data_IF_897197262971
#
_entry.id   IF_897197262971
#
_cell.length_a   1.000
_cell.length_b   1.000
_cell.length_c   1.000
_cell.angle_alpha   90.00
_cell.angle_beta   90.00
_cell.angle_gamma   90.00
#
_symmetry.space_group_name_H-M   'P 1'
#
loop_
_entity.id
_entity.type
_entity.pdbx_description
1 polymer ?
#
# COMPACT_ATOMS: atom_id res chain seq x y z
N UNK A 1 -32.17 8.23 21.04
CA UNK A 1 -31.04 9.00 21.35
C UNK A 1 -29.67 9.29 19.82
N UNK A 2 -30.06 10.49 19.87
CA UNK A 2 -28.53 10.74 18.54
C UNK A 2 -27.39 10.38 19.30
N UNK A 3 -26.75 9.59 19.12
CA UNK A 3 -25.06 9.07 19.10
C UNK A 3 -24.43 10.68 18.94
N UNK A 4 -23.96 11.47 19.95
CA UNK A 4 -23.08 12.34 19.71
C UNK A 4 -22.11 12.25 18.46
N UNK A 5 -21.40 13.02 17.88
CA UNK A 5 -20.24 12.89 17.09
C UNK A 5 -19.29 12.31 17.66
N UNK A 6 -18.67 11.56 17.14
CA UNK A 6 -17.11 10.83 17.79
C UNK A 6 -15.88 11.06 16.95
N UNK A 7 -14.98 10.93 17.15
CA UNK A 7 -13.67 10.89 16.35
C UNK A 7 -13.48 8.99 15.35
N UNK A 8 -14.37 8.56 15.43
CA UNK A 8 -14.30 7.38 15.11
C UNK A 8 -15.32 7.45 14.05
N UNK A 9 -16.11 7.75 14.19
CA UNK A 9 -17.60 8.53 13.25
C UNK A 9 -16.77 9.42 12.10
N UNK A 10 -16.21 10.08 12.53
CA UNK A 10 -15.40 11.11 11.56
C UNK A 10 -14.75 10.85 10.85
N UNK A 11 -13.88 9.46 11.42
CA UNK A 11 -12.80 9.04 10.55
C UNK A 11 -13.55 7.72 9.62
N UNK A 12 -14.23 6.97 10.16
CA UNK A 12 -15.43 6.11 9.55
C UNK A 12 -16.12 6.69 8.31
N UNK A 13 -16.54 7.83 8.26
CA UNK A 13 -17.54 8.65 7.41
C UNK A 13 -16.34 8.75 6.39
N UNK A 14 -15.26 9.10 6.92
CA UNK A 14 -14.08 9.42 5.86
C UNK A 14 -13.67 8.75 5.05
N UNK A 15 -13.35 7.83 5.79
CA UNK A 15 -12.68 6.11 5.36
C UNK A 15 -13.65 5.69 3.57
N UNK A 16 -15.10 5.87 4.42
CA UNK A 16 -16.28 5.02 3.50
C UNK A 16 -16.49 6.66 2.02
N UNK A 17 -16.08 7.98 2.30
CA UNK A 17 -15.78 8.80 1.06
C UNK A 17 -14.59 8.53 0.13
N UNK A 18 -13.58 8.20 1.10
CA UNK A 18 -12.39 7.54 -0.04
C UNK A 18 -12.73 6.51 -0.61
N UNK A 19 -12.87 4.88 -0.25
CA UNK A 19 -13.66 4.04 -0.65
C UNK A 19 -14.42 4.24 -1.91
N UNK A 20 -15.09 5.42 -1.81
CA UNK A 20 -16.49 5.76 -2.85
C UNK A 20 -15.62 6.31 -4.22
N UNK A 21 -14.88 7.67 -3.52
CA UNK A 21 -14.42 8.66 -4.52
C UNK A 21 -13.28 8.79 -4.72
N UNK A 22 -11.82 7.79 -4.05
CA UNK A 22 -10.51 8.52 -3.48
C UNK A 22 -10.48 9.51 -2.36
N UNK A 23 -9.17 9.46 -2.27
CA UNK A 23 -8.45 10.29 -0.81
C UNK A 23 -8.82 11.76 -1.58
N UNK A 24 -8.30 11.88 -2.22
CA UNK A 24 -8.52 13.10 -3.26
C UNK A 24 -9.87 14.22 -2.83
N UNK A 25 -11.13 12.93 -2.95
CA UNK A 25 -12.38 13.86 -2.43
C UNK A 25 -12.80 13.98 -0.88
N UNK A 26 -12.04 13.72 -0.05
CA UNK A 26 -11.97 13.81 1.14
C UNK A 26 -11.95 15.10 1.41
N UNK A 27 -12.70 16.01 1.94
CA UNK A 27 -12.79 17.34 2.65
C UNK A 27 -13.62 17.26 4.01
N UNK A 28 -12.74 18.08 4.76
CA UNK A 28 -13.73 18.21 6.00
C UNK A 28 -15.31 18.80 5.42
N UNK A 29 -15.93 19.41 4.90
CA UNK A 29 -17.11 19.88 4.44
C UNK A 29 -17.86 18.41 3.66
N UNK A 30 -17.67 17.76 3.17
CA UNK A 30 -17.78 16.29 2.37
C UNK A 30 -18.02 15.53 3.77
N UNK A 31 -17.11 14.89 4.64
CA UNK A 31 -17.07 14.37 5.72
C UNK A 31 -18.19 15.15 6.44
N UNK A 32 -18.31 16.32 6.96
CA UNK A 32 -19.02 17.15 8.05
C UNK A 32 -20.68 16.49 7.50
N UNK A 33 -20.89 16.56 5.85
CA UNK A 33 -21.96 16.54 5.20
C UNK A 33 -22.78 15.13 5.77
N UNK A 34 -21.85 14.33 5.55
CA UNK A 34 -21.59 12.70 5.33
C UNK A 34 -22.38 12.37 6.69
N UNK A 35 -21.74 12.81 7.88
CA UNK A 35 -22.05 12.25 9.61
C UNK A 35 -23.19 13.28 9.53
N UNK A 36 -23.92 14.10 8.74
CA UNK A 36 -25.16 14.81 9.63
C UNK A 36 -24.42 16.01 10.26
N UNK A 37 -23.26 16.57 10.17
CA UNK A 37 -23.05 17.73 10.98
C UNK A 37 -22.29 18.62 10.71
N UNK A 38 -21.79 19.84 11.58
CA UNK A 38 -21.33 21.02 11.12
C UNK A 38 -19.71 20.77 10.97
N UNK A 39 -18.96 21.45 9.94
CA UNK A 39 -17.56 21.41 9.77
C UNK A 39 -16.65 22.20 11.24
N UNK A 40 -17.82 22.86 11.88
CA UNK A 40 -17.25 23.17 13.03
C UNK A 40 -17.17 21.89 13.83
N UNK A 41 -18.32 21.76 13.79
CA UNK A 41 -18.01 20.22 15.02
C UNK A 41 -17.23 19.33 14.58
N UNK A 42 -17.08 19.04 13.71
CA UNK A 42 -15.64 18.12 13.17
C UNK A 42 -14.22 18.76 14.16
N UNK A 43 -14.06 20.12 13.44
CA UNK A 43 -12.69 20.38 14.37
C UNK A 43 -12.53 20.53 15.44
N UNK A 44 -14.00 20.22 16.46
CA UNK A 44 -13.28 19.84 17.77
C UNK A 44 -12.98 18.48 17.85
N UNK A 45 -12.91 17.56 16.87
CA UNK A 45 -12.51 16.37 17.36
C UNK A 45 -11.12 16.04 16.57
N UNK A 46 -10.64 16.48 15.19
CA UNK A 46 -9.75 16.31 14.07
C UNK A 46 -9.29 18.34 13.92
N UNK A 47 -7.89 18.50 14.43
CA UNK A 47 -7.59 19.50 13.98
C UNK A 47 -7.87 20.11 12.44
N UNK A 48 -7.66 19.03 11.77
CA UNK A 48 -7.84 19.19 10.26
C UNK A 48 -7.76 17.98 9.15
N UNK A 49 -7.64 18.95 7.78
CA UNK A 49 -7.40 17.39 7.01
C UNK A 49 -6.54 16.38 6.93
N UNK A 50 -5.20 17.02 7.66
CA UNK A 50 -3.97 16.35 7.75
C UNK A 50 -4.19 15.41 8.77
N UNK A 51 -4.74 15.59 9.93
CA UNK A 51 -4.72 14.65 11.23
C UNK A 51 -5.93 13.83 10.85
N UNK A 52 -6.95 14.49 9.79
CA UNK A 52 -8.05 13.26 9.76
C UNK A 52 -7.78 12.25 8.64
N UNK A 53 -6.62 12.62 7.77
CA UNK A 53 -5.91 11.36 6.93
C UNK A 53 -4.84 10.60 7.72
N UNK A 54 -4.19 10.73 8.38
CA UNK A 54 -3.70 10.20 9.82
C UNK A 54 -4.24 9.28 9.99
N UNK A 55 -5.34 9.93 10.80
CA UNK A 55 -6.31 9.25 11.63
C UNK A 55 -7.37 8.04 10.81
N UNK A 56 -7.30 8.16 9.24
CA UNK A 56 -8.03 7.31 8.08
C UNK A 56 -6.92 6.41 7.75
N UNK A 57 -5.64 6.58 7.76
CA UNK A 57 -4.83 5.70 7.51
C UNK A 57 -4.26 4.37 8.53
N UNK A 58 -4.29 5.14 9.61
CA UNK A 58 -4.00 4.07 10.63
C UNK A 58 -5.41 3.20 11.20
N UNK A 59 -6.62 3.50 10.62
CA UNK A 59 -7.66 2.85 10.55
C UNK A 59 -8.09 2.27 9.69
N UNK A 60 -7.60 2.57 8.56
CA UNK A 60 -7.55 1.66 7.28
C UNK A 60 -6.75 0.84 7.00
N UNK A 61 -5.61 0.49 7.49
CA UNK A 61 -4.19 -0.24 7.25
C UNK A 61 -4.60 -1.27 8.43
N UNK A 62 -5.00 -0.33 9.90
CA UNK A 62 -5.19 -1.57 10.90
C UNK A 62 -4.18 -1.98 11.41
N UNK A 63 -3.88 -2.92 12.61
CA UNK A 63 -2.93 -2.97 13.23
C UNK A 63 -2.51 -4.77 12.25
N UNK A 64 -1.13 -4.76 12.15
CA UNK A 64 -0.59 -5.76 11.43
C UNK A 64 -1.42 -6.93 12.24
N UNK A 65 -2.33 -8.03 11.89
CA UNK A 65 -2.09 -9.30 11.86
C UNK A 65 -1.36 -10.43 12.42
N UNK A 66 -1.77 -10.86 13.20
CA UNK A 66 -0.74 -12.01 14.08
C UNK A 66 -0.40 -13.21 13.11
N UNK A 67 0.70 -13.72 12.68
CA UNK A 67 0.56 -15.14 11.91
C UNK A 67 1.78 -16.05 12.55
N UNK A 68 2.15 -17.06 12.75
CA UNK A 68 3.20 -17.51 12.73
C UNK A 68 4.73 -17.53 11.97
N UNK A 69 5.64 -17.41 12.52
CA UNK A 69 7.06 -17.37 12.04
C UNK A 69 7.73 -18.42 11.75
N UNK A 70 7.57 -19.65 10.94
CA UNK A 70 8.49 -20.62 11.57
C UNK A 70 9.66 -20.29 11.12
N UNK A 71 10.23 -19.50 10.07
CA UNK A 71 11.72 -19.11 9.68
C UNK A 71 11.49 -17.45 8.84
N UNK A 72 12.67 -16.58 8.76
CA UNK A 72 12.04 -15.67 7.93
C UNK A 72 11.67 -15.46 6.99
N UNK A 73 12.15 -16.12 5.69
CA UNK A 73 11.60 -16.36 4.63
C UNK A 73 9.94 -16.12 4.62
N UNK A 74 9.49 -17.22 4.93
CA UNK A 74 7.95 -17.55 5.45
C UNK A 74 6.89 -16.58 5.74
N UNK A 75 8.04 -15.94 6.97
CA UNK A 75 7.34 -15.17 7.87
C UNK A 75 7.34 -13.68 6.82
N UNK A 76 8.49 -12.94 6.06
CA UNK A 76 8.32 -12.09 5.19
C UNK A 76 7.45 -11.83 4.26
N UNK A 77 7.09 -13.13 4.06
CA UNK A 77 6.16 -13.57 2.42
C UNK A 77 4.98 -13.31 2.95
N UNK A 78 4.59 -13.70 4.10
CA UNK A 78 3.22 -13.93 5.17
C UNK A 78 3.44 -12.45 5.33
N UNK A 79 4.14 -11.60 5.75
CA UNK A 79 3.83 -10.42 6.04
C UNK A 79 3.22 -9.43 4.96
N UNK A 80 4.61 -9.71 3.86
CA UNK A 80 4.01 -9.02 2.55
C UNK A 80 2.58 -9.22 1.71
N UNK A 81 2.29 -10.49 1.86
CA UNK A 81 0.56 -10.82 1.67
C UNK A 81 -0.31 -9.69 2.41
N UNK A 82 -0.04 -9.93 3.82
CA UNK A 82 -0.94 -9.37 4.47
C UNK A 82 -1.29 -7.52 4.49
N UNK A 83 0.33 -7.22 4.20
CA UNK A 83 0.04 -5.82 4.10
C UNK A 83 -0.66 -5.41 2.71
N UNK A 84 -0.24 -5.86 1.29
CA UNK A 84 -1.10 -6.26 0.41
C UNK A 84 -2.31 -6.41 0.47
N UNK A 85 -2.87 -7.32 1.08
CA UNK A 85 -4.66 -7.32 1.38
C UNK A 85 -5.33 -6.58 2.33
N UNK A 86 -4.23 -5.53 3.29
CA UNK A 86 -4.70 -4.75 3.90
C UNK A 86 -4.67 -3.30 3.33
N UNK A 87 -3.57 -2.79 2.01
CA UNK A 87 -4.33 -1.94 1.01
C UNK A 87 -5.52 -2.55 0.05
N UNK A 88 -5.15 -3.85 -0.23
CA UNK A 88 -6.53 -3.60 -1.23
C UNK A 88 -8.12 -3.61 -0.37
N UNK A 89 -8.09 -3.65 0.67
CA UNK A 89 -9.49 -2.91 0.96
C UNK A 89 -9.72 -1.64 1.53
N UNK A 90 -8.67 -0.99 0.91
CA UNK A 90 -8.27 0.66 1.31
C UNK A 90 -7.90 0.92 0.28
N UNK A 91 -8.06 1.17 -1.03
CA UNK A 91 -6.71 1.53 -2.18
C UNK A 91 -6.32 2.82 -2.18
N UNK A 92 -6.74 3.75 -1.86
CA UNK A 92 -6.82 5.12 -1.38
C UNK A 92 -5.44 5.37 -0.60
N UNK A 93 -5.20 3.65 0.26
CA UNK A 93 -3.77 4.32 0.95
C UNK A 93 -2.59 4.61 -0.04
N UNK A 94 -2.16 4.04 -1.14
CA UNK A 94 -1.53 4.22 -2.06
C UNK A 94 -1.26 5.53 -2.47
N UNK A 95 -2.45 6.45 -2.24
CA UNK A 95 -2.18 8.02 -2.80
C UNK A 95 -2.08 8.65 -1.62
N UNK A 96 -1.78 8.36 -0.34
CA UNK A 96 -1.47 9.46 0.64
C UNK A 96 -0.27 9.29 0.69
N UNK A 97 0.19 10.77 0.57
CA UNK A 97 1.76 11.24 0.94
C UNK A 97 2.38 10.80 2.11
N UNK A 98 3.75 10.46 1.86
CA UNK A 98 4.62 10.59 3.21
C UNK A 98 4.81 11.55 3.67
N UNK A 99 4.03 11.79 4.74
CA UNK A 99 4.51 13.18 5.61
C UNK A 99 5.48 12.68 6.65
N UNK A 100 6.41 11.88 6.59
CA UNK A 100 6.82 11.15 7.91
C UNK A 100 7.18 10.14 8.07
N UNK A 101 8.14 9.60 8.66
CA UNK A 101 8.53 8.10 8.72
C UNK A 101 7.61 7.23 9.39
N UNK A 102 6.93 7.47 10.28
CA UNK A 102 6.02 6.56 11.19
C UNK A 102 4.74 7.42 11.90
N UNK A 103 3.58 7.83 11.54
CA UNK A 103 2.68 8.68 11.98
C UNK A 103 1.56 8.32 12.78
N UNK A 104 1.73 6.65 12.31
CA UNK A 104 0.41 6.21 13.48
C UNK A 104 0.65 4.91 14.07
N UNK A 105 0.00 4.12 15.13
CA UNK A 105 0.37 3.11 15.73
C UNK A 105 0.37 1.83 14.45
N UNK A 106 -0.58 2.23 13.62
CA UNK A 106 -0.56 0.97 12.83
C UNK A 106 0.40 0.85 12.14
N UNK A 107 1.06 1.63 11.91
CA UNK A 107 2.32 1.19 10.46
C UNK A 107 3.30 1.62 11.92
N UNK A 108 3.67 1.28 12.63
CA UNK A 108 4.72 1.47 13.72
C UNK A 108 4.10 -0.70 13.85
N UNK A 109 2.90 -1.04 14.16
CA UNK A 109 3.46 -2.29 14.43
C UNK A 109 3.38 -3.06 13.34
N UNK A 110 2.76 -2.70 12.04
CA UNK A 110 3.33 -3.13 10.69
C UNK A 110 5.22 -3.33 10.49
N UNK A 111 6.05 -2.44 10.67
CA UNK A 111 7.19 -1.89 11.15
C UNK A 111 7.54 -3.51 12.11
N UNK A 112 6.99 -3.15 13.16
CA UNK A 112 7.74 -4.41 14.16
C UNK A 112 7.60 -5.50 13.86
N UNK A 113 6.54 -5.93 13.28
CA UNK A 113 5.89 -7.55 13.02
C UNK A 113 6.95 -7.32 11.59
N UNK A 114 6.99 -6.98 10.85
CA UNK A 114 8.35 -7.18 9.60
C UNK A 114 9.43 -7.21 10.27
N UNK A 115 10.19 -6.27 11.09
CA UNK A 115 11.57 -6.44 11.93
C UNK A 115 11.18 -7.78 12.64
N UNK A 116 10.38 -8.52 13.12
CA UNK A 116 10.19 -9.92 14.07
C UNK A 116 10.46 -10.96 13.08
N UNK A 117 10.16 -10.91 11.85
CA UNK A 117 10.56 -11.85 10.79
C UNK A 117 11.65 -12.24 10.57
N UNK A 118 12.73 -10.75 10.82
CA UNK A 118 14.10 -11.09 10.55
C UNK A 118 15.04 -11.33 11.98
N UNK A 119 14.20 -11.29 13.05
CA UNK A 119 14.68 -11.47 14.81
C UNK A 119 15.79 -12.29 14.76
N UNK A 120 15.38 -13.55 14.11
CA UNK A 120 16.98 -15.00 13.77
C UNK A 120 17.59 -14.67 13.43
N UNK A 121 17.42 -13.91 12.23
CA UNK A 121 18.68 -13.49 11.08
C UNK A 121 20.24 -13.32 11.75
N UNK A 122 21.13 -13.12 11.05
CA UNK A 122 22.23 -12.60 11.35
C UNK A 122 22.48 -11.45 11.22
N UNK A 123 21.55 -10.74 10.48
CA UNK A 123 21.83 -9.12 9.89
C UNK A 123 21.95 -8.74 10.91
N UNK A 124 22.43 -7.27 10.57
CA UNK A 124 22.21 -5.53 11.76
C UNK A 124 20.69 -5.52 12.03
N UNK A 125 20.52 -4.68 12.75
CA UNK A 125 19.36 -3.89 13.13
C UNK A 125 18.95 -2.88 11.87
N UNK A 126 19.89 -2.46 11.62
CA UNK A 126 19.31 -1.27 10.12
C UNK A 126 19.45 -2.72 9.00
N UNK A 127 20.30 -3.63 8.87
CA UNK A 127 20.08 -4.34 7.57
C UNK A 127 18.55 -4.79 7.24
N UNK A 128 18.40 -5.10 8.51
CA UNK A 128 17.02 -5.70 9.05
C UNK A 128 15.74 -4.63 8.38
N UNK A 129 16.07 -3.12 8.51
CA UNK A 129 14.98 -2.18 8.67
C UNK A 129 15.17 -2.04 7.13
N UNK A 130 16.42 -1.78 6.25
CA UNK A 130 16.22 -2.00 5.27
C UNK A 130 15.84 -3.20 4.54
N UNK A 131 15.89 -4.25 4.59
CA UNK A 131 14.88 -5.46 4.12
C UNK A 131 13.41 -5.38 4.26
N UNK A 132 13.03 -5.01 5.38
CA UNK A 132 11.44 -4.57 5.57
C UNK A 132 11.30 -3.44 4.70
N UNK A 133 11.88 -2.36 4.67
CA UNK A 133 11.21 -1.10 3.88
C UNK A 133 11.25 -1.58 2.07
N UNK A 134 12.12 -2.41 1.50
CA UNK A 134 12.54 -3.02 0.56
C UNK A 134 11.30 -3.57 -0.12
N UNK A 135 10.81 -4.73 0.95
CA UNK A 135 9.90 -5.17 0.72
C UNK A 135 8.08 -4.17 0.27
N UNK A 136 8.62 -3.79 1.88
CA UNK A 136 7.03 -2.25 1.53
C UNK A 136 7.28 -1.95 0.74
N UNK A 137 8.21 -1.49 -0.01
CA UNK A 137 8.24 -0.60 -1.64
C UNK A 137 7.97 -1.96 -2.59
N UNK A 138 7.79 -2.79 -2.41
CA UNK A 138 7.38 -3.20 -3.68
C UNK A 138 6.48 -3.67 -3.12
N UNK A 139 5.79 -4.02 -2.01
CA UNK A 139 3.86 -4.45 -1.83
C UNK A 139 3.15 -3.16 -2.21
N UNK A 140 3.59 -1.85 -1.96
CA UNK A 140 3.32 -0.24 -2.26
C UNK A 140 3.30 -0.47 -4.26
N UNK A 141 4.28 -0.75 -4.76
CA UNK A 141 4.40 -0.74 -6.04
C UNK A 141 3.86 -1.28 -6.72
N UNK A 142 3.38 -2.79 -6.35
CA UNK A 142 2.09 -3.85 -6.64
C UNK A 142 1.20 -3.42 -6.43
N UNK A 143 0.86 -2.70 -5.41
CA UNK A 143 -0.43 -2.38 -5.38
C UNK A 143 -1.13 -1.27 -6.55
N UNK A 144 -0.11 -0.63 -6.44
CA UNK A 144 -0.08 0.87 -7.30
C UNK A 144 -0.27 0.61 -8.99
N UNK A 145 0.33 -0.68 -9.39
CA UNK A 145 0.04 -1.18 -10.82
C UNK A 145 -1.14 -1.75 -10.87
N UNK A 146 -1.58 -2.76 -9.86
CA UNK A 146 -3.13 -3.51 -9.89
C UNK A 146 -4.06 -2.55 -9.89
N UNK A 147 -4.29 -1.21 -9.59
CA UNK A 147 -5.40 -0.47 -9.58
C UNK A 147 -5.04 1.05 -10.25
N UNK A 148 -3.94 1.28 -10.90
CA UNK A 148 -3.61 2.42 -11.65
C UNK A 148 -3.68 1.93 -12.97
N UNK A 149 -3.35 1.10 -13.10
CA UNK A 149 -3.07 -0.06 -14.57
C UNK A 149 -4.31 -0.45 -14.87
N UNK A 150 -5.29 0.02 -15.84
CA UNK A 150 -6.72 -0.46 -16.03
C UNK A 150 -6.52 -1.99 -16.83
N UNK A 151 -6.98 -2.43 -16.35
CA UNK A 151 -7.85 -4.09 -17.11
C UNK A 151 -7.53 -4.04 -19.11
N UNK A 152 -8.57 -2.81 -19.43
CA UNK A 152 -8.62 -2.71 -20.77
C UNK A 152 -7.98 -1.42 -21.14
N UNK A 153 -6.60 -1.95 -21.12
CA UNK A 153 -5.74 -0.92 -21.98
C UNK A 153 -5.95 -1.13 -23.37
N UNK A 154 -7.30 -0.56 -23.58
CA UNK A 154 -7.43 0.41 -25.39
C UNK A 154 -6.07 1.09 -25.83
N UNK A 155 -5.65 1.61 -25.05
CA UNK A 155 -4.07 2.80 -25.47
C UNK A 155 -2.92 2.23 -25.71
N UNK A 156 -2.29 2.17 -27.08
CA UNK A 156 -1.35 1.00 -27.63
C UNK A 156 -0.05 0.98 -26.56
N UNK A 157 0.82 0.43 -25.42
CA UNK A 157 1.75 0.58 -25.09
C UNK A 157 2.77 1.49 -25.93
N UNK A 158 2.64 1.57 -27.57
CA UNK A 158 3.97 2.55 -27.94
C UNK A 158 2.62 3.15 -28.59
N UNK A 159 3.04 4.76 -28.55
CA UNK A 159 2.51 5.49 -29.49
C UNK A 159 2.16 5.42 -30.59
N UNK A 160 1.09 5.96 -31.37
CA UNK A 160 0.78 6.22 -32.64
C UNK A 160 2.23 6.29 -33.83
N UNK A 161 2.70 6.04 -34.80
CA UNK A 161 3.43 6.39 -35.73
C UNK A 161 5.17 6.59 -34.67
N UNK A 162 5.29 5.92 -33.44
CA UNK A 162 6.84 5.93 -32.96
C UNK A 162 7.58 4.79 -33.11
N UNK A 163 8.78 4.90 -34.13
CA UNK A 163 9.19 3.71 -34.50
C UNK A 163 10.42 2.90 -33.44
N UNK A 164 10.33 2.13 -32.90
CA UNK A 164 11.35 1.20 -31.71
C UNK A 164 12.55 0.75 -32.64
N UNK A 165 12.81 0.85 -33.80
CA UNK A 165 14.68 0.84 -34.15
C UNK A 165 15.58 1.48 -33.79
N UNK A 166 15.27 2.27 -32.80
CA UNK A 166 16.09 3.23 -32.08
C UNK A 166 16.32 2.44 -30.52
N UNK A 167 15.35 1.77 -30.00
CA UNK A 167 15.56 1.26 -28.54
C UNK A 167 15.26 -0.40 -29.15
N UNK A 168 16.61 -1.43 -29.19
CA UNK A 168 16.71 -3.04 -29.66
C UNK A 168 16.33 -3.58 -28.63
N UNK A 169 16.65 -3.04 -27.37
CA UNK A 169 16.18 -4.14 -25.83
C UNK A 169 14.75 -3.81 -25.56
N UNK A 170 13.92 -2.64 -25.91
CA UNK A 170 12.66 -2.89 -25.88
C UNK A 170 11.88 -3.56 -27.05
N UNK A 171 12.32 -3.42 -28.05
CA UNK A 171 12.04 -4.43 -29.35
C UNK A 171 11.60 -5.95 -28.92
N UNK A 172 13.08 -6.12 -28.52
CA UNK A 172 13.12 -7.41 -28.29
C UNK A 172 12.41 -8.06 -26.90
N UNK A 173 11.47 -6.81 -26.10
CA UNK A 173 10.93 -7.18 -25.08
C UNK A 173 9.45 -7.46 -25.75
N UNK A 174 9.06 -6.57 -26.84
CA UNK A 174 7.91 -6.56 -27.45
C UNK A 174 7.83 -7.83 -28.33
N UNK A 175 8.95 -8.07 -28.75
CA UNK A 175 8.75 -9.44 -29.70
C UNK A 175 8.84 -10.78 -28.76
N UNK A 176 9.42 -10.65 -27.61
CA UNK A 176 8.93 -11.83 -26.56
C UNK A 176 7.71 -12.10 -25.90
N UNK A 177 6.73 -10.91 -26.31
CA UNK A 177 5.46 -11.15 -25.52
C UNK A 177 5.25 -10.41 -23.83
N UNK A 178 6.67 -9.87 -23.42
CA UNK A 178 6.48 -9.58 -22.14
C UNK A 178 5.20 -8.59 -21.33
N UNK A 179 5.00 -7.62 -22.72
CA UNK A 179 3.65 -6.45 -22.72
C UNK A 179 2.68 -7.05 -23.07
N UNK A 180 2.03 -8.41 -23.57
CA UNK A 180 1.19 -9.21 -24.18
C UNK A 180 0.87 -10.40 -23.15
N UNK A 181 1.30 -10.48 -22.10
CA UNK A 181 1.16 -10.90 -20.92
C UNK A 181 -0.20 -11.08 -20.05
N UNK A 182 -1.05 -11.84 -19.73
CA UNK A 182 -1.86 -11.70 -19.22
C UNK A 182 -2.25 -12.18 -17.65
N UNK A 183 -1.05 -12.56 -17.62
CA UNK A 183 -0.98 -13.30 -16.50
C UNK A 183 -1.47 -12.66 -15.17
N UNK A 184 -2.39 -13.43 -14.62
CA UNK A 184 -2.92 -12.75 -13.36
C UNK A 184 -1.77 -12.14 -12.59
N UNK A 185 -2.38 -10.54 -11.55
CA UNK A 185 -1.43 -9.67 -10.79
C UNK A 185 -1.20 -10.59 -9.90
N UNK A 186 -1.72 -11.39 -9.16
CA UNK A 186 -1.15 -12.43 -8.36
C UNK A 186 -0.30 -12.87 -8.53
N UNK A 187 0.46 -13.39 -9.64
CA UNK A 187 1.48 -14.50 -10.00
C UNK A 187 2.39 -13.32 -10.44
N UNK A 188 2.11 -12.35 -10.97
CA UNK A 188 3.46 -11.12 -10.81
C UNK A 188 3.97 -10.96 -9.78
N UNK A 189 3.19 -10.54 -8.70
CA UNK A 189 3.46 -10.32 -7.50
C UNK A 189 4.00 -11.26 -6.59
N UNK A 190 3.66 -12.40 -6.80
CA UNK A 190 4.55 -13.38 -6.27
C UNK A 190 5.60 -13.74 -6.95
N UNK A 191 6.27 -13.92 -8.14
CA UNK A 191 7.12 -13.93 -8.79
C UNK A 191 8.41 -12.96 -8.94
N UNK A 192 7.87 -11.66 -8.52
CA UNK A 192 8.66 -10.40 -8.08
C UNK A 192 9.28 -10.54 -6.52
N UNK A 193 8.08 -11.03 -5.86
CA UNK A 193 8.41 -11.30 -4.09
C UNK A 193 9.72 -12.05 -4.24
N UNK A 194 9.53 -13.50 -4.69
CA UNK A 194 10.83 -14.36 -4.50
C UNK A 194 11.44 -13.84 -4.66
N UNK A 195 11.64 -13.08 -6.08
CA UNK A 195 12.92 -12.49 -6.67
C UNK A 195 13.65 -11.38 -5.50
N UNK A 196 13.15 -10.69 -4.67
CA UNK A 196 13.09 -9.75 -3.35
C UNK A 196 13.65 -10.45 -2.59
N UNK A 197 13.15 -11.93 -2.07
CA UNK A 197 13.42 -12.78 -1.18
C UNK A 197 14.82 -13.15 -1.52
N UNK A 198 15.22 -13.86 -2.48
CA UNK A 198 16.06 -14.75 -3.09
C UNK A 198 17.22 -13.38 -2.56
N UNK A 199 17.18 -12.09 -3.15
CA UNK A 199 18.17 -10.79 -2.83
C UNK A 199 18.25 -10.97 -1.38
N UNK A 200 17.29 -10.96 -0.55
CA UNK A 200 17.92 -10.58 1.16
C UNK A 200 18.06 -12.55 1.22
N UNK A 201 18.07 -13.32 0.87
CA UNK A 201 18.56 -14.91 1.31
C UNK A 201 20.22 -14.84 0.94
N UNK A 202 20.87 -13.91 -0.17
CA UNK A 202 21.98 -13.85 -0.71
C UNK A 202 22.90 -12.78 0.85
N UNK A 203 22.41 -12.08 1.52
CA UNK A 203 22.83 -11.56 2.95
C UNK A 203 23.06 -11.92 3.81
N UNK A 204 22.12 -13.71 4.20
CA UNK A 204 22.03 -14.56 5.35
C UNK A 204 22.77 -15.33 4.57
N UNK A 205 23.79 -15.58 5.83
CA UNK A 205 25.04 -16.91 5.51
C UNK A 205 24.64 -18.23 5.86
#
# INVERSE_FOLDING_TARGET
MARGLTVEKVVAAAIELADEQGIAAVSMAKVAQRVGFTTMSLYRHVAGKDELVQRMLGAGLGMCPEFEIPDWRTGLERWAREMLAAIFRHPWVIDVPISGMLGTVAQLSWLDRGLETLADTPLSEDAKSQMVLLVNGYVFWSARLAFQVPEDLETPMVPEGFDLAGMPSLLRAFEAGVFSDDSPMEELFDSGLQRVLDGIAALIP
#
